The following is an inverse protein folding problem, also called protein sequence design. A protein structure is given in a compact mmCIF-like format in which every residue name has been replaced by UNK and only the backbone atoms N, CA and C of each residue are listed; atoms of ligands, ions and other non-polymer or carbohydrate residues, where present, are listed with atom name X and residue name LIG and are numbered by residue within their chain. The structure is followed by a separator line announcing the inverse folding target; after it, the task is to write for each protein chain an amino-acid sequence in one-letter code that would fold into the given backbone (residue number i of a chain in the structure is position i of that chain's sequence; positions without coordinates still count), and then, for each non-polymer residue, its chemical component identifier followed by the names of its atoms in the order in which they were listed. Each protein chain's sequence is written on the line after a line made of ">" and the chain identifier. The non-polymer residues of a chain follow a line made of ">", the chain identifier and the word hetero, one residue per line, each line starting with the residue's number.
data_IF_417563924158
#
_entry.id   IF_417563924158
#
_cell.length_a   1.000
_cell.length_b   1.000
_cell.length_c   1.000
_cell.angle_alpha   90.00
_cell.angle_beta   90.00
_cell.angle_gamma   90.00
#
_symmetry.space_group_name_H-M   'P 1'
#
loop_
_entity.id
_entity.type
_entity.pdbx_description
1 polymer ?
#
# COMPACT_ATOMS: atom_id res chain seq x y z
N UNK A 1 18.57 -7.39 -4.09
CA UNK A 1 17.94 -6.07 -4.40
C UNK A 1 18.07 -5.19 -3.47
N UNK A 2 18.48 -3.67 -3.97
CA UNK A 2 18.97 -2.34 -3.35
C UNK A 2 17.23 -1.79 -3.83
N UNK A 3 16.73 -1.22 -2.70
CA UNK A 3 15.87 -0.21 -2.39
C UNK A 3 16.78 1.47 -2.16
N UNK A 4 16.37 2.41 -2.40
CA UNK A 4 17.00 3.25 -2.81
C UNK A 4 15.89 4.28 -2.08
N UNK A 5 16.27 4.95 -0.82
CA UNK A 5 15.18 6.09 0.01
C UNK A 5 15.58 7.49 -0.15
N UNK A 6 15.04 8.67 -0.76
CA UNK A 6 15.69 9.67 -0.37
C UNK A 6 14.75 10.27 0.52
N UNK A 7 15.34 11.14 1.49
CA UNK A 7 14.34 11.91 2.37
C UNK A 7 14.63 13.06 1.93
N UNK A 8 13.02 13.47 1.51
CA UNK A 8 12.24 14.93 1.45
C UNK A 8 12.31 15.77 2.66
N UNK A 9 11.83 15.12 3.76
CA UNK A 9 12.29 15.72 4.95
C UNK A 9 13.85 15.08 5.99
N UNK A 10 14.49 15.66 6.29
CA UNK A 10 15.74 15.13 6.50
C UNK A 10 15.74 14.85 8.33
N UNK A 11 14.62 14.88 8.51
CA UNK A 11 14.16 14.91 10.25
C UNK A 11 13.79 13.41 10.64
N UNK A 12 13.02 12.95 9.59
CA UNK A 12 12.35 11.25 9.05
C UNK A 12 13.20 10.16 9.28
N UNK A 13 12.97 9.61 10.27
CA UNK A 13 13.45 8.24 10.10
C UNK A 13 13.55 7.72 9.17
N UNK A 14 14.60 7.37 8.76
CA UNK A 14 14.64 6.27 7.47
C UNK A 14 13.68 5.35 7.77
N UNK A 15 12.73 4.84 7.10
CA UNK A 15 12.01 3.42 6.85
C UNK A 15 13.04 2.21 7.13
N UNK A 16 12.01 0.93 7.71
CA UNK A 16 12.85 0.25 8.37
C UNK A 16 12.19 -1.02 8.83
N UNK A 17 12.71 -2.23 8.73
CA UNK A 17 11.80 -3.60 9.45
C UNK A 17 12.13 -3.60 10.95
N UNK A 18 11.25 -3.79 11.23
CA UNK A 18 10.55 -3.59 13.12
C UNK A 18 11.23 -4.69 13.16
N UNK A 19 11.21 -6.08 12.59
CA UNK A 19 11.75 -7.05 13.48
C UNK A 19 12.48 -7.93 11.74
N UNK A 20 13.69 -8.70 12.22
CA UNK A 20 14.39 -9.63 11.06
C UNK A 20 13.73 -9.96 10.34
N UNK A 21 12.45 -10.78 10.53
CA UNK A 21 11.86 -11.36 9.18
C UNK A 21 10.22 -10.91 9.04
N UNK A 22 10.47 -9.36 9.46
CA UNK A 22 9.22 -8.20 8.85
C UNK A 22 9.25 -8.81 7.26
N UNK A 23 8.30 -8.65 6.77
CA UNK A 23 7.88 -8.44 5.34
C UNK A 23 7.71 -7.19 5.26
N UNK A 24 6.99 -6.04 6.06
CA UNK A 24 6.49 -4.91 5.17
C UNK A 24 7.83 -4.03 6.07
N UNK A 25 8.33 -2.73 5.91
CA UNK A 25 8.96 -1.49 5.93
C UNK A 25 8.15 -0.72 7.06
N UNK A 26 8.42 -0.31 7.90
CA UNK A 26 7.03 0.84 8.53
C UNK A 26 7.05 2.26 7.75
N UNK A 27 6.40 2.93 7.71
CA UNK A 27 6.11 4.13 7.28
C UNK A 27 5.73 5.10 8.38
N UNK A 28 6.26 6.60 8.08
CA UNK A 28 6.08 7.40 9.26
C UNK A 28 5.45 8.66 8.48
N UNK A 29 4.74 9.10 9.20
CA UNK A 29 3.88 10.47 8.97
C UNK A 29 5.04 11.36 8.81
N UNK A 30 5.07 12.20 7.83
CA UNK A 30 5.39 13.60 7.33
C UNK A 30 4.74 14.92 7.47
N UNK A 31 3.91 14.90 9.04
CA UNK A 31 2.85 16.41 9.19
C UNK A 31 3.72 17.43 9.84
N UNK A 32 3.15 18.37 9.14
CA UNK A 32 3.70 20.08 10.39
C UNK A 32 2.93 20.04 11.40
N UNK A 33 1.18 19.80 11.35
CA UNK A 33 0.33 19.85 12.14
C UNK A 33 -0.39 18.24 12.40
N UNK A 34 -0.74 18.23 13.53
CA UNK A 34 -1.29 16.99 13.93
C UNK A 34 -2.88 17.13 12.97
N UNK A 35 -2.79 16.06 12.22
CA UNK A 35 -4.26 15.60 10.77
C UNK A 35 -5.39 14.68 11.70
N UNK A 36 -6.22 15.48 11.59
CA UNK A 36 -7.50 14.77 12.10
C UNK A 36 -8.06 14.32 10.97
N UNK A 37 -8.82 12.61 11.49
CA UNK A 37 -9.54 12.16 10.31
C UNK A 37 -10.79 11.50 11.29
N UNK A 38 -11.88 12.42 10.61
CA UNK A 38 -13.04 11.96 11.41
C UNK A 38 -13.55 10.46 10.65
N UNK A 39 -14.43 9.78 11.50
CA UNK A 39 -15.41 8.45 11.03
C UNK A 39 -15.68 8.61 9.30
N UNK A 40 -15.72 7.34 8.60
CA UNK A 40 -15.86 7.44 7.74
C UNK A 40 -15.24 8.61 6.65
N UNK A 41 -14.27 9.64 6.95
CA UNK A 41 -13.61 10.01 6.15
C UNK A 41 -12.25 9.53 6.01
N UNK A 42 -11.48 9.90 5.08
CA UNK A 42 -9.68 9.84 4.90
C UNK A 42 -9.39 10.77 4.28
N UNK A 43 -7.70 10.77 4.41
CA UNK A 43 -6.45 11.75 4.20
C UNK A 43 -5.18 11.57 3.71
N UNK A 44 -5.07 11.50 2.97
CA UNK A 44 -3.84 11.47 2.22
C UNK A 44 -2.72 12.33 2.90
N UNK A 45 -1.63 11.35 3.75
CA UNK A 45 -0.81 11.82 4.82
C UNK A 45 0.82 11.50 4.08
N UNK A 46 1.40 12.84 3.79
CA UNK A 46 2.61 12.20 3.45
C UNK A 46 3.69 11.84 4.40
N UNK A 47 4.79 10.78 3.79
CA UNK A 47 5.74 10.16 4.57
C UNK A 47 7.07 10.67 4.35
N UNK A 48 7.29 12.02 3.54
CA UNK A 48 8.69 12.51 3.80
C UNK A 48 9.90 11.79 3.08
N UNK A 49 9.29 10.90 2.26
CA UNK A 49 10.46 9.87 1.37
C UNK A 49 9.84 10.37 0.00
N UNK A 50 11.06 9.38 -0.54
CA UNK A 50 10.75 9.62 -2.07
C UNK A 50 11.61 7.89 -2.40
N UNK A 51 10.79 6.84 -2.95
CA UNK A 51 11.63 5.18 -3.24
C UNK A 51 12.60 5.35 -4.88
N UNK A 52 13.22 4.50 -5.07
CA UNK A 52 13.56 3.75 -6.28
C UNK A 52 13.91 2.31 -5.83
N UNK A 53 12.67 2.02 -6.79
CA UNK A 53 12.96 0.03 -7.06
C UNK A 53 14.10 0.17 -8.06
N UNK A 54 14.47 -1.01 -8.34
CA UNK A 54 14.42 -1.40 -9.79
C UNK A 54 13.64 -2.41 -10.51
N UNK A 55 13.77 -2.14 -11.51
CA UNK A 55 12.75 -2.95 -12.71
C UNK A 55 12.43 -4.15 -12.44
N UNK A 56 11.05 -4.50 -12.37
CA UNK A 56 10.69 -6.03 -12.43
C UNK A 56 10.23 -5.94 -10.64
N UNK A 57 10.03 -4.88 -9.66
CA UNK A 57 9.46 -4.59 -8.50
C UNK A 57 8.24 -3.59 -8.61
N UNK A 58 7.67 -3.80 -7.52
CA UNK A 58 6.78 -2.57 -6.65
C UNK A 58 7.16 -2.34 -5.46
N UNK A 59 6.40 -1.31 -4.75
CA UNK A 59 6.34 -1.67 -3.62
C UNK A 59 4.88 -1.46 -3.03
N UNK A 60 4.15 -2.13 -2.04
CA UNK A 60 2.53 -2.25 -2.14
C UNK A 60 2.65 -1.19 -1.03
N UNK A 61 1.62 -0.66 -0.47
CA UNK A 61 1.62 -0.09 1.14
C UNK A 61 0.23 -0.26 1.25
N UNK A 62 0.29 -1.19 2.46
CA UNK A 62 -0.71 -2.25 3.16
C UNK A 62 -0.86 -1.19 4.48
N UNK A 63 -2.07 -1.67 5.05
CA UNK A 63 -2.34 -1.13 6.47
C UNK A 63 -1.70 -1.90 7.29
N UNK A 64 -1.51 -1.29 8.74
CA UNK A 64 -0.57 -1.66 10.10
C UNK A 64 -1.94 -2.43 10.66
N UNK A 65 -1.45 -4.00 10.79
CA UNK A 65 -2.83 -4.26 11.45
C UNK A 65 -3.46 -4.31 13.10
N UNK A 66 -2.21 -3.25 13.66
CA UNK A 66 -2.74 -2.48 15.22
C UNK A 66 -3.11 -1.32 15.49
N UNK A 67 -2.77 -0.68 13.67
CA UNK A 67 -3.98 0.40 13.70
C UNK A 67 -5.60 -0.19 13.30
N UNK A 68 -5.74 -0.98 12.72
CA UNK A 68 -6.72 -1.81 11.61
C UNK A 68 -7.28 -2.55 13.28
N UNK A 69 -7.05 -2.95 13.92
CA UNK A 69 -8.03 -3.62 14.52
C UNK A 69 -8.23 -2.61 16.17
N UNK A 70 -7.41 -1.36 16.26
CA UNK A 70 -7.82 -0.60 17.38
C UNK A 70 -8.54 1.06 17.26
N UNK A 71 -8.31 0.85 16.17
CA UNK A 71 -8.62 2.17 15.62
C UNK A 71 -9.71 2.05 14.18
N UNK A 72 -10.10 0.76 13.97
CA UNK A 72 -10.55 0.76 12.03
C UNK A 72 -9.51 1.82 10.98
N UNK A 73 -8.47 1.75 11.15
CA UNK A 73 -7.76 2.73 10.25
C UNK A 73 -7.03 1.55 8.95
N UNK A 74 -7.30 2.03 8.16
CA UNK A 74 -6.88 1.10 6.90
C UNK A 74 -6.21 2.08 5.81
N UNK A 75 -5.56 1.65 4.75
CA UNK A 75 -4.66 2.39 3.55
C UNK A 75 -6.33 1.90 2.82
N UNK A 76 -7.20 3.31 2.23
CA UNK A 76 -8.56 3.13 1.64
C UNK A 76 -8.22 2.41 -0.28
N UNK A 77 -6.56 1.92 -0.68
CA UNK A 77 -6.70 2.06 -1.75
C UNK A 77 -5.65 0.78 -1.92
N UNK A 78 -5.45 -0.07 -0.51
CA UNK A 78 -4.97 -1.04 0.21
C UNK A 78 -4.91 -2.33 -0.80
N UNK A 79 -4.08 -2.89 -1.56
CA UNK A 79 -2.56 -2.20 -1.71
C UNK A 79 -2.49 -1.06 -3.01
N UNK A 80 -1.41 -0.08 -2.13
CA UNK A 80 -1.33 1.30 -2.54
C UNK A 80 0.25 1.27 -3.67
N UNK A 81 -0.33 1.00 -4.55
CA UNK A 81 1.32 0.57 -5.75
C UNK A 81 1.93 1.75 -6.02
N UNK A 82 2.99 1.31 -5.35
CA UNK A 82 4.26 2.47 -5.95
C UNK A 82 4.91 1.68 -7.22
N UNK A 83 5.24 2.09 -8.29
CA UNK A 83 5.69 1.57 -9.21
C UNK A 83 7.00 1.81 -9.60
N UNK A 84 7.76 1.08 -10.07
CA UNK A 84 9.47 1.09 -10.25
C UNK A 84 9.66 2.85 -10.61
N UNK A 85 8.91 3.17 -11.51
CA UNK A 85 9.44 4.08 -12.12
C UNK A 85 8.67 5.82 -11.49
N UNK A 86 8.19 5.33 -10.25
CA UNK A 86 7.78 6.39 -9.86
C UNK A 86 8.84 7.19 -9.18
N UNK A 87 9.01 8.14 -8.81
CA UNK A 87 9.85 9.14 -8.28
C UNK A 87 9.41 10.51 -7.33
N UNK A 88 8.14 10.14 -7.25
CA UNK A 88 6.80 11.33 -6.29
C UNK A 88 7.59 10.59 -4.83
N UNK A 89 6.95 12.09 -4.05
CA UNK A 89 6.93 11.69 -2.49
C UNK A 89 5.68 9.92 -2.20
N UNK A 90 6.33 9.50 -1.65
CA UNK A 90 5.20 8.21 -1.39
C UNK A 90 4.11 8.58 -0.15
N UNK A 91 2.70 8.92 -0.54
CA UNK A 91 1.86 9.09 0.21
C UNK A 91 1.20 7.99 0.81
N UNK A 92 0.39 8.51 1.63
CA UNK A 92 -0.64 7.21 1.85
C UNK A 92 -1.55 7.36 2.34
N UNK A 93 -2.68 7.17 1.68
CA UNK A 93 -4.11 7.12 1.63
C UNK A 93 -4.85 6.83 2.88
N UNK A 94 -4.77 7.50 4.22
CA UNK A 94 -5.56 6.70 5.37
C UNK A 94 -7.11 6.67 5.19
N UNK A 95 -7.78 5.42 5.27
CA UNK A 95 -8.96 5.76 5.81
C UNK A 95 -9.91 5.25 7.34
N UNK A 96 -10.40 6.15 7.91
CA UNK A 96 -10.95 5.84 9.19
C UNK A 96 -12.29 5.19 9.29
N UNK A 97 -12.76 3.86 9.44
CA UNK A 97 -13.81 2.93 9.36
C UNK A 97 -14.33 2.97 10.75
N UNK A 98 -13.40 3.51 12.11
CA UNK A 98 -13.31 3.29 13.44
C UNK A 98 -14.64 4.12 13.77
N UNK A 99 -14.78 4.40 14.93
CA UNK A 99 -16.14 5.25 15.72
C UNK A 99 -15.87 6.01 15.99
N UNK A 100 -14.55 6.42 16.09
CA UNK A 100 -13.82 8.71 16.86
C UNK A 100 -13.11 8.78 15.92
N UNK A 101 -12.88 10.05 15.85
CA UNK A 101 -11.71 10.69 15.46
C UNK A 101 -10.54 10.10 15.70
N UNK A 102 -9.54 10.19 14.49
CA UNK A 102 -8.06 9.72 14.40
C UNK A 102 -7.45 10.74 14.47
N UNK A 103 -6.49 10.77 15.37
CA UNK A 103 -5.59 11.78 15.10
C UNK A 103 -3.86 10.97 14.49
N UNK A 104 -3.70 11.61 13.25
CA UNK A 104 -1.96 11.37 12.65
C UNK A 104 -1.18 12.46 13.28
N UNK A 105 0.24 11.85 13.82
CA UNK A 105 0.82 13.00 14.42
C UNK A 105 2.65 12.89 13.86
N UNK A 106 3.39 13.92 13.86
CA UNK A 106 4.16 13.38 12.74
C UNK A 106 4.90 12.10 13.86
N UNK A 107 5.88 11.71 12.84
CA UNK A 107 7.07 10.48 12.86
C UNK A 107 5.29 9.06 13.44
N UNK A 108 4.43 9.16 13.59
CA UNK A 108 3.69 8.12 13.77
C UNK A 108 3.34 7.22 12.59
N UNK A 109 3.74 5.75 13.10
CA UNK A 109 3.96 4.94 12.41
C UNK A 109 2.21 4.44 11.42
N UNK A 110 2.48 4.46 10.18
CA UNK A 110 0.86 4.97 9.66
C UNK A 110 0.60 3.58 8.33
N UNK A 111 1.42 2.91 7.85
CA UNK A 111 1.33 2.13 6.69
C UNK A 111 2.82 1.44 7.11
N UNK A 112 2.61 0.11 6.54
CA UNK A 112 3.86 -0.49 5.47
C UNK A 112 3.68 -0.89 4.39
N UNK A 113 4.78 -0.67 3.76
CA UNK A 113 5.98 -1.00 2.38
C UNK A 113 6.29 -2.36 2.22
N UNK A 114 5.37 -3.09 1.35
CA UNK A 114 5.94 -4.56 1.78
C UNK A 114 6.46 -4.36 -0.19
N UNK A 115 7.64 -5.00 -0.46
CA UNK A 115 8.52 -5.37 -2.03
C UNK A 115 8.08 -6.33 -2.57
N UNK A 116 7.84 -6.45 -3.58
CA UNK A 116 6.47 -7.85 -4.17
C UNK A 116 7.50 -7.57 -5.68
N UNK A 117 7.52 -8.77 -6.45
CA UNK A 117 8.26 -8.73 -7.77
C UNK A 117 6.87 -8.60 -8.94
N UNK A 118 6.96 -8.30 -9.88
CA UNK A 118 6.06 -7.76 -10.63
C UNK A 118 6.12 -8.83 -12.04
N UNK A 119 4.87 -9.44 -12.24
CA UNK A 119 5.37 -10.33 -13.42
C UNK A 119 4.32 -9.23 -14.33
N UNK A 120 4.91 -9.03 -15.66
CA UNK A 120 4.55 -8.14 -16.43
C UNK A 120 3.98 -9.56 -18.04
N UNK A 121 2.50 -9.02 -17.96
CA UNK A 121 1.54 -10.29 -19.39
C UNK A 121 2.09 -9.27 -20.30
N UNK A 122 2.23 -9.97 -21.53
CA UNK A 122 1.67 -10.06 -22.77
C UNK A 122 0.64 -9.53 -22.94
N UNK A 123 -0.17 -8.74 -23.36
CA UNK A 123 -1.90 -8.90 -23.40
C UNK A 123 -1.64 -9.28 -24.86
N UNK A 124 -2.60 -10.37 -25.05
CA UNK A 124 -2.84 -10.12 -26.90
C UNK A 124 -4.53 -10.39 -26.79
N UNK A 125 -5.22 -9.37 -28.00
CA UNK A 125 -6.43 -10.24 -28.30
C UNK A 125 -6.82 -11.56 -29.05
N UNK A 126 -7.83 -11.89 -28.57
CA UNK A 126 -8.13 -12.93 -29.51
C UNK A 126 -9.63 -12.46 -30.17
N UNK A 127 -10.00 -12.84 -31.46
CA UNK A 127 -11.11 -12.51 -31.78
C UNK A 127 -12.19 -13.58 -31.77
N UNK A 128 -11.96 -14.42 -31.13
CA UNK A 128 -12.83 -15.65 -31.19
C UNK A 128 -12.43 -16.46 -29.46
N UNK A 129 -13.79 -16.29 -28.79
CA UNK A 129 -14.17 -17.13 -27.54
C UNK A 129 -13.39 -18.39 -27.32
N UNK A 130 -13.26 -19.03 -28.39
CA UNK A 130 -12.70 -20.65 -28.88
C UNK A 130 -11.29 -20.52 -28.73
N UNK A 131 -10.82 -19.54 -28.89
CA UNK A 131 -9.38 -19.46 -28.59
C UNK A 131 -8.55 -19.00 -27.17
N UNK A 132 -9.73 -18.99 -26.38
CA UNK A 132 -9.23 -18.81 -25.21
C UNK A 132 -9.37 -20.80 -24.08
N UNK A 133 -8.49 -20.65 -23.21
CA UNK A 133 -8.30 -21.95 -22.50
C UNK A 133 -9.46 -22.14 -21.93
N UNK A 134 -10.39 -23.79 -22.39
CA UNK A 134 -11.13 -24.12 -21.73
C UNK A 134 -11.32 -24.99 -20.15
N UNK A 135 -11.89 -24.38 -19.48
CA UNK A 135 -11.52 -25.06 -18.05
C UNK A 135 -12.79 -25.77 -17.54
N UNK A 136 -12.47 -25.76 -16.30
CA UNK A 136 -14.00 -26.92 -15.87
C UNK A 136 -14.48 -26.00 -15.26
N UNK A 137 -14.10 -24.92 -14.65
CA UNK A 137 -15.15 -23.62 -14.09
C UNK A 137 -15.69 -22.68 -14.70
N UNK A 138 -15.29 -22.41 -15.86
CA UNK A 138 -15.76 -21.89 -17.08
C UNK A 138 -15.81 -20.48 -16.95
N UNK A 139 -17.27 -20.06 -17.06
CA UNK A 139 -17.63 -18.66 -16.52
C UNK A 139 -18.13 -18.51 -15.23
N UNK A 140 -18.58 -19.90 -14.46
CA UNK A 140 -18.59 -19.94 -12.75
C UNK A 140 -18.00 -18.58 -11.93
N UNK A 141 -18.72 -17.57 -11.50
CA UNK A 141 -17.91 -17.15 -10.62
C UNK A 141 -19.40 -16.64 -9.20
N UNK A 142 -19.13 -16.08 -8.68
CA UNK A 142 -20.03 -15.10 -7.47
C UNK A 142 -20.17 -16.44 -6.41
N UNK A 143 -19.40 -17.41 -5.80
CA UNK A 143 -19.77 -18.42 -4.89
C UNK A 143 -20.63 -19.52 -6.05
N UNK A 144 -20.02 -20.44 -7.12
CA UNK A 144 -20.86 -21.24 -7.74
C UNK A 144 -20.06 -22.71 -7.25
N UNK A 145 -19.19 -22.31 -6.58
CA UNK A 145 -18.61 -24.13 -5.80
C UNK A 145 -19.40 -23.80 -4.37
N UNK A 146 -20.77 -23.28 -3.90
CA UNK A 146 -21.67 -23.17 -2.69
C UNK A 146 -20.96 -22.94 -1.67
N UNK A 147 -21.71 -22.53 -0.34
CA UNK A 147 -21.23 -22.31 0.84
C UNK A 147 -20.99 -23.39 1.81
#
# INVERSE_FOLDING_TARGET
>A
MILKVYKLNKNNPLPDYMSHQASGIDLFASVENDVSIAPGDYRIIPTGISVSLPQGYEAQLRPRSGLALKHGITVLNSPGTIDADYRGEVKVLLMNHGKKPFVVKNMMRIAQMVISEVVRARIIEVDEEKQMDKTKRDNGGFGHTGV
#
